data_IF_136251411604
#
_entry.id   IF_136251411604
#
_cell.length_a   1.000
_cell.length_b   1.000
_cell.length_c   1.000
_cell.angle_alpha   90.00
_cell.angle_beta   90.00
_cell.angle_gamma   90.00
#
_symmetry.space_group_name_H-M   'P 1'
#
loop_
_entity.id
_entity.type
_entity.pdbx_description
1 polymer ?
#
# COMPACT_ATOMS: atom_id res chain seq x y z
N UNK A 1 11.34 -5.67 -22.64
CA UNK A 1 11.50 -6.09 -21.59
C UNK A 1 10.20 -7.00 -20.93
N UNK A 2 10.01 -7.87 -21.07
CA UNK A 2 9.04 -8.77 -20.42
C UNK A 2 8.86 -8.36 -18.69
N UNK A 3 7.90 -8.21 -18.20
CA UNK A 3 8.21 -8.40 -16.51
C UNK A 3 8.41 -9.51 -16.29
N UNK A 4 9.20 -9.95 -16.21
CA UNK A 4 9.05 -11.57 -15.51
C UNK A 4 8.80 -11.08 -13.97
N UNK A 5 7.88 -11.53 -13.78
CA UNK A 5 7.42 -11.71 -12.11
C UNK A 5 8.23 -12.64 -11.89
N UNK A 6 9.04 -12.84 -11.39
CA UNK A 6 10.54 -13.59 -10.36
C UNK A 6 10.09 -13.23 -9.25
N UNK A 7 10.02 -13.54 -8.30
CA UNK A 7 10.04 -13.21 -6.97
C UNK A 7 11.20 -12.85 -6.50
N UNK A 8 11.40 -11.68 -6.45
CA UNK A 8 13.13 -11.42 -6.00
C UNK A 8 12.82 -10.93 -4.56
N UNK A 9 14.29 -10.99 -3.90
CA UNK A 9 14.40 -10.51 -1.95
C UNK A 9 14.23 -8.97 -2.20
N UNK A 10 13.51 -8.80 -1.49
CA UNK A 10 13.45 -6.86 -1.70
C UNK A 10 12.19 -6.42 -1.84
N UNK A 11 11.42 -7.39 -2.56
CA UNK A 11 10.13 -6.50 -3.18
C UNK A 11 8.80 -6.69 -2.29
N UNK A 12 8.79 -7.55 -1.26
CA UNK A 12 7.72 -7.98 -0.33
C UNK A 12 6.64 -8.23 -0.73
N UNK A 13 6.40 -9.81 -0.17
CA UNK A 13 5.44 -10.94 -0.54
C UNK A 13 4.07 -10.44 0.65
N UNK A 14 2.72 -9.88 -0.47
CA UNK A 14 1.49 -10.00 0.51
C UNK A 14 0.06 -10.64 -0.01
N UNK A 15 -0.08 -11.59 0.94
CA UNK A 15 -1.50 -12.10 0.33
C UNK A 15 -2.74 -11.56 0.65
N UNK A 16 -3.49 -11.66 0.24
CA UNK A 16 -4.88 -10.49 0.16
C UNK A 16 -5.09 -10.54 1.72
N UNK A 17 -5.39 -11.18 2.65
CA UNK A 17 -5.68 -11.40 3.73
C UNK A 17 -4.56 -10.43 4.37
N UNK A 18 -3.41 -10.12 4.30
CA UNK A 18 -1.98 -9.50 4.66
C UNK A 18 -2.38 -7.97 4.41
N UNK A 19 -2.93 -7.63 3.29
CA UNK A 19 -3.15 -6.47 2.50
C UNK A 19 -4.22 -5.99 3.48
N UNK A 20 -5.39 -6.90 3.90
CA UNK A 20 -6.93 -6.35 4.53
C UNK A 20 -6.14 -5.58 5.74
N UNK A 21 -5.16 -6.46 6.23
CA UNK A 21 -4.92 -6.33 7.62
C UNK A 21 -4.19 -4.91 7.95
N UNK A 22 -3.10 -4.99 7.08
CA UNK A 22 -1.97 -3.84 7.34
C UNK A 22 -3.43 -2.26 6.43
N UNK A 23 -3.72 -2.65 5.81
CA UNK A 23 -4.64 -1.21 4.92
C UNK A 23 -6.02 -1.33 5.95
N UNK A 24 -6.05 -2.23 6.61
CA UNK A 24 -7.78 -1.90 7.44
C UNK A 24 -8.86 -1.75 6.77
N UNK A 25 -8.53 -2.99 5.36
CA UNK A 25 -10.02 -2.86 4.65
C UNK A 25 -10.50 -4.42 4.55
N UNK A 26 -12.14 -4.27 4.25
CA UNK A 26 -12.55 -4.95 4.21
C UNK A 26 -11.71 -6.09 2.59
N UNK A 27 -11.77 -7.34 3.56
CA UNK A 27 -11.17 -8.55 2.91
C UNK A 27 -12.34 -9.29 1.43
N UNK A 28 -13.46 -8.91 1.38
CA UNK A 28 -14.10 -8.93 0.24
C UNK A 28 -13.47 -7.46 -0.90
N UNK A 29 -13.54 -6.82 -0.33
CA UNK A 29 -13.21 -5.32 -1.23
C UNK A 29 -11.34 -5.41 -1.90
N UNK A 30 -10.59 -5.99 -1.04
CA UNK A 30 -9.41 -6.19 -1.42
C UNK A 30 -9.37 -7.14 -2.40
N UNK A 31 -10.16 -8.54 -2.31
CA UNK A 31 -9.94 -9.82 -2.71
C UNK A 31 -10.80 -9.39 -4.51
N UNK A 32 -12.12 -8.35 -4.54
CA UNK A 32 -12.25 -7.94 -5.78
C UNK A 32 -11.62 -7.00 -6.36
N UNK A 33 -10.76 -6.41 -5.78
CA UNK A 33 -9.74 -5.81 -6.71
C UNK A 33 -8.46 -6.36 -7.02
N UNK A 34 -7.90 -7.40 -6.29
CA UNK A 34 -7.11 -7.77 -6.56
C UNK A 34 -7.70 -9.06 -8.20
N UNK A 35 -8.47 -9.91 -7.96
CA UNK A 35 -8.83 -10.68 -8.63
C UNK A 35 -9.45 -10.21 -10.43
N UNK A 36 -10.66 -9.17 -10.20
CA UNK A 36 -11.26 -8.68 -11.05
C UNK A 36 -10.53 -7.17 -11.61
N UNK A 37 -9.91 -6.27 -11.18
CA UNK A 37 -8.88 -5.25 -11.48
C UNK A 37 -8.15 -5.33 -11.55
N UNK A 38 -7.03 -6.41 -10.97
CA UNK A 38 -5.20 -5.94 -11.62
C UNK A 38 -5.11 -7.41 -12.94
N UNK A 39 -5.94 -8.47 -12.24
CA UNK A 39 -5.81 -9.64 -12.40
C UNK A 39 -6.57 -9.54 -13.87
N UNK A 40 -7.78 -9.26 -13.99
CA UNK A 40 -8.67 -8.81 -15.09
C UNK A 40 -8.53 -8.21 -15.52
N UNK A 41 -8.94 -6.89 -15.56
CA UNK A 41 -9.17 -5.78 -16.49
C UNK A 41 -7.59 -4.98 -16.61
N UNK A 42 -6.59 -4.76 -15.82
CA UNK A 42 -4.87 -3.80 -16.06
C UNK A 42 -4.25 -5.02 -16.20
N UNK A 43 -4.44 -6.75 -16.34
CA UNK A 43 -3.64 -7.45 -16.57
C UNK A 43 -4.19 -7.87 -18.08
N UNK A 44 -5.29 -7.35 -18.89
CA UNK A 44 -5.61 -7.80 -19.71
C UNK A 44 -5.31 -6.96 -20.89
N UNK A 45 -5.32 -5.28 -20.52
CA UNK A 45 -4.91 -4.02 -21.03
C UNK A 45 -3.39 -3.77 -21.04
N UNK A 46 -2.70 -4.15 -19.99
CA UNK A 46 -0.97 -3.94 -20.03
C UNK A 46 -0.41 -5.37 -20.58
N UNK A 47 -0.69 -6.23 -20.40
CA UNK A 47 -0.47 -7.61 -20.65
C UNK A 47 0.89 -8.22 -20.07
N UNK A 48 0.62 -7.67 -18.24
CA UNK A 48 1.45 -7.73 -17.05
C UNK A 48 0.67 -8.03 -16.11
N UNK A 49 0.93 -8.85 -15.27
CA UNK A 49 0.02 -9.95 -14.01
C UNK A 49 0.95 -8.80 -12.95
N UNK A 50 0.12 -8.70 -11.63
CA UNK A 50 0.31 -7.81 -10.88
C UNK A 50 0.26 -9.05 -9.75
N UNK A 51 -0.05 -9.82 -9.63
CA UNK A 51 -0.19 -10.78 -8.78
C UNK A 51 0.71 -12.17 -8.90
N UNK A 52 0.81 -12.94 -8.76
CA UNK A 52 1.65 -14.31 -8.55
C UNK A 52 0.97 -15.02 -7.70
N UNK A 53 0.78 -16.65 -7.58
CA UNK A 53 0.30 -17.64 -7.03
C UNK A 53 1.42 -18.75 -6.19
N UNK A 54 2.29 -18.19 -5.10
CA UNK A 54 3.35 -19.00 -4.26
C UNK A 54 2.29 -19.78 -3.46
N UNK A 55 2.61 -21.01 -4.13
CA UNK A 55 2.20 -22.02 -3.35
C UNK A 55 0.42 -22.13 -3.02
N UNK A 56 -0.36 -22.00 -4.31
CA UNK A 56 -1.39 -22.25 -4.35
C UNK A 56 -2.22 -20.58 -4.24
N UNK A 57 -1.68 -19.72 -2.92
CA UNK A 57 -1.77 -18.54 -2.70
C UNK A 57 -1.57 -17.51 -3.32
N UNK A 58 -2.82 -16.67 -3.74
CA UNK A 58 -2.46 -15.47 -4.52
C UNK A 58 -1.53 -13.94 -3.89
N UNK A 59 -0.53 -13.72 -4.43
CA UNK A 59 0.29 -12.61 -3.61
C UNK A 59 0.93 -11.49 -4.76
N UNK A 60 0.72 -10.57 -3.98
CA UNK A 60 1.07 -9.13 -4.57
C UNK A 60 2.17 -8.78 -3.84
N UNK A 61 3.38 -7.76 -4.41
CA UNK A 61 4.48 -7.43 -4.49
C UNK A 61 4.02 -5.78 -3.46
N UNK A 62 5.07 -4.89 -3.05
CA UNK A 62 4.91 -3.66 -2.08
C UNK A 62 4.41 -2.79 -2.82
N UNK A 63 5.11 -2.30 -4.29
CA UNK A 63 4.19 -1.63 -4.71
C UNK A 63 3.04 -1.77 -5.29
N UNK A 64 2.42 -3.11 -5.78
CA UNK A 64 0.87 -3.06 -5.66
C UNK A 64 0.39 -2.90 -4.86
N UNK A 65 0.47 -3.51 -3.41
CA UNK A 65 -0.07 -2.76 -2.25
C UNK A 65 -0.22 -1.25 -2.21
N UNK A 66 0.73 -0.49 -2.66
CA UNK A 66 1.04 0.87 -2.56
C UNK A 66 -0.05 1.59 -3.77
N UNK A 67 -0.21 0.92 -4.55
CA UNK A 67 -1.16 0.93 -6.01
C UNK A 67 -2.48 0.91 -5.75
N UNK A 68 -2.62 -0.09 -5.06
CA UNK A 68 -3.92 -0.92 -4.17
C UNK A 68 -4.73 0.56 -3.65
N UNK A 69 -3.85 0.92 -2.72
CA UNK A 69 -4.38 1.50 -1.78
C UNK A 69 -4.99 2.81 -2.44
N UNK A 70 -3.94 3.50 -3.16
CA UNK A 70 -4.67 4.69 -3.83
C UNK A 70 -5.60 4.45 -4.82
N UNK A 71 -5.45 3.50 -5.64
CA UNK A 71 -6.99 3.20 -6.59
C UNK A 71 -8.43 3.36 -5.73
N UNK A 72 -8.10 1.95 -4.25
CA UNK A 72 -9.06 1.77 -3.34
C UNK A 72 -9.63 3.41 -3.19
N UNK A 73 -8.62 4.19 -2.79
CA UNK A 73 -8.72 5.43 -2.05
C UNK A 73 -9.46 6.21 -2.60
N UNK A 74 -9.35 6.73 -3.90
CA UNK A 74 -9.84 7.48 -5.27
C UNK A 74 -11.16 7.26 -5.63
N UNK A 75 -11.63 5.45 -5.69
CA UNK A 75 -12.97 5.00 -5.85
C UNK A 75 -14.06 5.21 -4.77
N UNK A 76 -13.28 5.22 -3.01
CA UNK A 76 -14.03 5.35 -1.98
C UNK A 76 -14.33 7.02 -2.18
N UNK A 77 -13.63 8.06 -2.96
CA UNK A 77 -13.72 9.34 -2.72
C UNK A 77 -14.94 9.89 -3.51
N UNK A 78 -15.79 8.82 -4.60
CA UNK A 78 -16.20 8.99 -5.59
C UNK A 78 -15.94 8.79 -6.64
N UNK A 79 -15.06 8.76 -7.28
CA UNK A 79 -14.72 8.33 -8.77
C UNK A 79 -14.66 6.92 -9.14
N UNK A 80 -15.63 6.72 -10.68
CA UNK A 80 -16.18 6.03 -10.82
C UNK A 80 -14.89 4.82 -11.11
N UNK A 81 -15.05 3.78 -10.72
CA UNK A 81 -13.84 2.38 -10.57
C UNK A 81 -13.07 2.31 -12.41
N UNK A 82 -14.13 1.92 -13.25
CA UNK A 82 -13.28 2.72 -14.10
C UNK A 82 -12.53 3.40 -15.14
N UNK A 83 -12.67 4.68 -14.29
CA UNK A 83 -12.02 5.94 -14.79
C UNK A 83 -10.38 5.78 -14.06
N UNK A 84 -10.72 5.38 -12.76
CA UNK A 84 -9.49 4.80 -11.97
C UNK A 84 -8.44 3.73 -12.93
N UNK A 85 -8.90 3.18 -13.21
CA UNK A 85 -8.26 2.03 -14.10
C UNK A 85 -7.80 2.64 -15.65
N UNK A 86 -8.74 3.22 -15.83
CA UNK A 86 -8.68 4.26 -17.25
C UNK A 86 -6.83 5.43 -16.85
N UNK A 87 -6.90 5.82 -16.11
CA UNK A 87 -5.72 6.58 -15.60
C UNK A 87 -4.46 6.04 -15.31
N UNK A 88 -4.76 4.50 -14.73
CA UNK A 88 -3.73 3.87 -14.38
C UNK A 88 -2.78 3.27 -15.60
N UNK A 89 -4.15 2.85 -16.99
CA UNK A 89 -3.36 2.51 -17.95
C UNK A 89 -2.81 3.48 -18.67
N UNK A 90 -2.76 4.91 -18.90
CA UNK A 90 -2.41 6.07 -19.58
C UNK A 90 -1.43 5.93 -19.10
N UNK A 91 -1.00 6.19 -17.25
CA UNK A 91 -0.04 6.86 -16.80
C UNK A 91 0.72 5.89 -16.78
N UNK A 92 0.73 4.22 -16.42
CA UNK A 92 1.80 3.26 -17.04
C UNK A 92 2.42 3.25 -18.54
N UNK A 93 1.73 4.11 -18.97
CA UNK A 93 1.85 4.21 -21.06
C UNK A 93 2.59 5.33 -21.42
N UNK A 94 2.29 6.09 -20.24
CA UNK A 94 3.28 7.58 -20.39
C UNK A 94 4.37 7.27 -19.78
N UNK A 95 4.60 7.04 -18.62
CA UNK A 95 5.55 7.01 -17.80
C UNK A 95 6.64 5.25 -17.68
N UNK A 96 6.33 4.73 -18.86
CA UNK A 96 6.94 2.74 -18.88
C UNK A 96 6.93 2.80 -17.82
N UNK A 97 5.80 2.62 -16.70
CA UNK A 97 6.16 2.14 -15.53
C UNK A 97 4.80 1.13 -15.62
N UNK A 98 4.90 0.10 -14.27
CA UNK A 98 4.21 -0.88 -14.07
C UNK A 98 3.21 -0.54 -13.16
N UNK A 99 4.01 0.68 -12.24
CA UNK A 99 3.32 1.15 -10.84
C UNK A 99 3.37 2.67 -10.92
N UNK A 100 2.81 3.14 -11.63
CA UNK A 100 2.39 4.45 -11.64
C UNK A 100 2.01 5.43 -10.13
N UNK A 101 0.82 4.74 -9.45
CA UNK A 101 0.46 5.59 -8.12
C UNK A 101 1.95 4.79 -7.40
N UNK A 102 2.72 4.27 -7.25
CA UNK A 102 3.93 3.76 -6.55
C UNK A 102 5.42 5.17 -6.99
N UNK A 103 4.81 5.65 -8.02
CA UNK A 103 6.04 6.86 -8.17
C UNK A 103 5.89 8.06 -7.99
N UNK A 104 6.54 8.87 -6.59
CA UNK A 104 6.66 9.66 -5.85
C UNK A 104 6.07 11.22 -7.16
N UNK A 105 6.81 11.09 -8.14
CA UNK A 105 6.31 12.45 -9.18
C UNK A 105 5.22 12.41 -10.01
N UNK A 106 4.67 11.32 -9.55
CA UNK A 106 3.19 10.43 -9.93
C UNK A 106 2.34 10.77 -9.08
N UNK A 107 2.23 10.59 -7.52
CA UNK A 107 1.71 11.02 -6.68
C UNK A 107 1.94 12.34 -5.85
N UNK A 108 2.38 12.90 -6.13
CA UNK A 108 2.67 14.66 -5.89
C UNK A 108 1.83 15.48 -7.32
N UNK A 109 1.44 14.95 -7.97
CA UNK A 109 1.43 15.77 -9.39
C UNK A 109 -0.38 15.00 -9.30
N UNK A 110 -0.55 14.12 -8.36
CA UNK A 110 -2.77 14.14 -7.81
C UNK A 110 -3.23 15.29 -7.71
N UNK A 111 -3.99 16.01 -7.98
CA UNK A 111 -4.83 17.29 -7.57
C UNK A 111 -6.38 17.08 -7.36
N UNK A 112 -6.77 18.15 -7.21
CA UNK A 112 -8.24 17.93 -7.43
C UNK A 112 -9.20 19.07 -7.50
N UNK A 113 -10.10 19.83 -7.92
CA UNK A 113 -10.71 20.67 -8.09
C UNK A 113 -12.12 20.83 -7.68
N UNK A 114 -11.96 20.01 -6.60
CA UNK A 114 -13.48 19.66 -5.75
C UNK A 114 -14.50 18.74 -6.65
N UNK A 115 -14.55 18.83 -8.38
CA UNK A 115 -15.40 17.38 -8.83
C UNK A 115 -14.49 16.86 -9.56
N UNK A 116 -13.33 17.04 -9.87
CA UNK A 116 -11.86 16.18 -10.87
C UNK A 116 -11.50 16.16 -10.20
N UNK A 117 -10.86 14.82 -10.08
CA UNK A 117 -9.55 14.67 -9.70
C UNK A 117 -8.46 14.57 -11.13
N UNK A 118 -6.71 15.13 -10.96
CA UNK A 118 -6.59 15.01 -12.10
C UNK A 118 -4.90 15.24 -11.99
N UNK A 119 -4.15 14.73 -13.13
CA UNK A 119 -2.78 14.50 -12.95
C UNK A 119 -2.36 16.06 -13.86
N UNK A 120 -1.41 17.01 -12.94
CA UNK A 120 -0.82 17.87 -13.24
C UNK A 120 0.60 17.39 -14.05
N UNK A 121 0.76 17.30 -15.42
CA UNK A 121 2.23 17.50 -16.01
C UNK A 121 2.52 17.76 -17.01
N UNK A 122 3.80 18.66 -17.26
CA UNK A 122 4.31 19.20 -18.07
C UNK A 122 2.88 20.40 -19.21
N UNK A 123 1.99 20.99 -17.91
CA UNK A 123 0.86 21.68 -18.42
C UNK A 123 -0.32 20.66 -19.67
N UNK A 124 0.06 19.39 -19.13
CA UNK A 124 -1.33 18.36 -19.27
C UNK A 124 -1.87 17.89 -18.45
N UNK A 125 -3.20 18.10 -18.42
CA UNK A 125 -4.47 17.63 -18.12
C UNK A 125 -4.96 16.52 -18.26
N UNK A 126 -5.05 15.30 -17.27
CA UNK A 126 -5.40 14.42 -17.44
C UNK A 126 -6.44 13.97 -16.27
N UNK A 127 -7.88 14.53 -16.83
CA UNK A 127 -9.08 14.44 -16.20
C UNK A 127 -9.69 12.81 -15.35
N UNK A 128 -9.74 12.97 -13.98
CA UNK A 128 -10.53 11.40 -13.16
C UNK A 128 -11.82 12.29 -12.85
N UNK A 129 -12.49 12.24 -13.90
CA UNK A 129 -14.16 12.94 -13.06
C UNK A 129 -14.52 11.80 -12.57
N UNK A 130 -15.43 12.64 -10.82
CA UNK A 130 -15.63 12.02 -10.21
C UNK A 130 -17.30 12.62 -9.79
N UNK A 131 -17.86 12.04 -9.22
CA UNK A 131 -19.55 12.77 -9.09
C UNK A 131 -19.74 13.54 -7.98
N UNK A 132 -18.76 13.71 -6.87
CA UNK A 132 -18.27 14.52 -5.57
C UNK A 132 -18.04 14.88 -5.08
N UNK A 133 -18.24 16.27 -3.94
CA UNK A 133 -16.94 16.94 -3.60
C UNK A 133 -15.99 16.36 -3.16
N UNK A 134 -14.40 15.94 -4.02
CA UNK A 134 -14.01 15.22 -3.81
C UNK A 134 -12.82 16.08 -2.64
N UNK A 135 -12.34 15.20 -1.62
CA UNK A 135 -11.08 15.87 -0.75
C UNK A 135 -9.96 15.09 -0.64
N UNK A 136 -9.07 15.33 -1.20
CA UNK A 136 -7.87 14.45 -1.80
C UNK A 136 -7.03 14.26 -0.19
N UNK A 137 -7.14 14.79 0.70
CA UNK A 137 -6.60 15.01 2.04
C UNK A 137 -5.94 13.20 2.55
N UNK A 138 -6.78 12.45 2.55
CA UNK A 138 -6.59 10.88 2.26
C UNK A 138 -5.42 10.66 1.77
N UNK A 139 -5.43 10.57 0.68
CA UNK A 139 -4.03 10.71 -0.82
C UNK A 139 -2.67 11.46 0.13
N UNK A 140 -2.87 13.06 0.12
CA UNK A 140 -2.03 13.44 1.38
C UNK A 140 -1.39 13.00 2.47
N UNK A 141 -2.40 12.22 2.99
CA UNK A 141 -1.75 11.83 4.50
C UNK A 141 -1.55 10.22 4.21
N UNK A 142 -1.90 9.74 3.04
CA UNK A 142 -1.33 8.48 2.99
C UNK A 142 0.59 8.20 1.77
N UNK A 143 0.36 9.35 1.42
CA UNK A 143 1.24 9.94 0.64
C UNK A 143 2.57 10.43 1.77
N UNK A 144 2.45 11.42 2.91
CA UNK A 144 3.05 11.19 3.79
C UNK A 144 3.71 10.52 4.41
N UNK A 145 2.49 9.01 4.76
CA UNK A 145 3.19 7.85 4.90
C UNK A 145 4.19 6.92 4.48
N UNK A 146 4.62 7.69 3.25
CA UNK A 146 5.69 6.60 2.93
C UNK A 146 7.06 7.38 2.43
N UNK A 147 7.80 6.45 2.44
CA UNK A 147 9.24 6.94 1.92
C UNK A 147 9.65 6.67 0.36
N UNK A 148 10.32 7.42 -0.03
CA UNK A 148 10.62 6.73 -1.42
C UNK A 148 12.26 7.06 -1.61
N UNK A 149 13.08 6.20 -2.57
CA UNK A 149 14.38 6.48 -2.73
C UNK A 149 14.76 7.70 -4.14
N UNK A 150 16.08 7.21 -4.45
CA UNK A 150 16.39 8.03 -5.28
C UNK A 150 15.60 7.99 -6.70
N UNK A 151 15.18 6.32 -7.03
CA UNK A 151 14.22 6.29 -8.13
C UNK A 151 13.42 6.89 -7.97
N UNK A 152 12.48 7.50 -6.97
CA UNK A 152 11.36 7.76 -6.79
C UNK A 152 10.42 6.81 -6.29
N UNK A 153 10.94 5.81 -6.55
CA UNK A 153 9.70 4.63 -5.77
C UNK A 153 9.74 4.40 -4.58
N UNK A 154 8.78 4.14 -4.00
CA UNK A 154 8.04 3.90 -2.47
C UNK A 154 9.34 2.35 -1.96
N UNK A 155 9.99 3.66 -1.23
CA UNK A 155 10.97 1.91 -0.37
C UNK A 155 10.04 1.53 0.75
N UNK A 156 9.49 2.54 1.73
CA UNK A 156 9.01 1.73 3.12
C UNK A 156 7.43 2.59 3.00
N UNK A 157 6.92 2.49 3.97
CA UNK A 157 5.32 2.77 4.22
C UNK A 157 4.68 2.23 5.91
N UNK A 158 4.41 3.58 6.35
CA UNK A 158 4.12 3.06 8.16
C UNK A 158 2.63 3.46 7.84
N UNK A 159 1.61 2.28 7.89
CA UNK A 159 0.45 2.09 7.73
C UNK A 159 -0.01 2.58 8.89
N UNK A 160 0.30 3.51 10.15
CA UNK A 160 -0.11 3.94 10.97
C UNK A 160 0.14 5.29 11.06
N UNK A 161 0.86 5.66 10.10
CA UNK A 161 1.69 7.15 9.71
C UNK A 161 3.16 6.84 10.68
N UNK A 162 4.30 8.22 9.74
CA UNK A 162 5.34 8.11 10.53
C UNK A 162 5.37 8.39 11.91
N UNK A 163 4.75 9.02 12.74
CA UNK A 163 4.44 9.55 14.33
C UNK A 163 4.31 7.47 14.82
N UNK A 164 3.96 6.45 14.17
CA UNK A 164 4.13 5.07 14.60
C UNK A 164 5.52 4.43 14.47
N UNK A 165 5.76 3.69 15.19
CA UNK A 165 7.11 2.72 15.02
C UNK A 165 7.14 1.47 13.68
N UNK A 166 5.76 1.33 13.58
CA UNK A 166 5.09 0.52 12.55
C UNK A 166 5.72 1.05 11.02
N UNK A 167 6.33 -0.02 10.60
CA UNK A 167 7.06 -0.10 8.86
C UNK A 167 6.45 -1.21 8.26
N UNK A 168 6.39 -1.01 7.17
CA UNK A 168 7.10 -2.02 6.14
C UNK A 168 7.93 -1.58 5.30
N UNK A 169 8.68 -2.87 5.20
CA UNK A 169 9.98 -2.52 4.52
C UNK A 169 9.98 -3.79 3.90
N UNK A 170 10.11 -3.84 2.30
CA UNK A 170 10.06 -4.27 1.38
C UNK A 170 11.29 -5.51 1.44
N UNK A 171 12.61 -4.92 1.71
CA UNK A 171 13.60 -5.84 2.10
C UNK A 171 13.95 -5.96 3.24
N UNK A 172 12.95 -5.96 3.78
CA UNK A 172 12.74 -7.00 5.66
C UNK A 172 11.69 -7.85 6.12
N UNK A 173 11.55 -8.96 6.51
CA UNK A 173 11.16 -9.73 6.76
C UNK A 173 10.29 -10.19 5.41
N UNK A 174 10.31 -9.95 4.66
CA UNK A 174 9.37 -10.10 3.39
C UNK A 174 8.48 -9.19 3.35
N UNK A 175 8.41 -7.90 3.36
CA UNK A 175 7.46 -6.62 3.67
C UNK A 175 6.95 -6.91 4.42
N UNK A 176 6.76 -7.79 5.71
CA UNK A 176 5.82 -7.83 6.49
C UNK A 176 5.96 -6.88 7.20
N UNK A 177 4.71 -6.38 8.18
CA UNK A 177 4.86 -5.56 9.45
C UNK A 177 6.48 -5.50 10.26
N UNK A 178 6.91 -4.65 10.50
CA UNK A 178 7.99 -4.53 11.56
C UNK A 178 7.66 -3.14 12.45
N UNK A 179 8.75 -3.38 14.02
CA UNK A 179 8.92 -1.91 14.22
C UNK A 179 9.95 -1.33 13.98
N UNK A 180 10.30 -0.37 13.49
CA UNK A 180 11.22 -0.13 13.02
C UNK A 180 12.48 0.31 13.69
N UNK A 181 13.52 -0.20 12.82
CA UNK A 181 15.04 0.02 12.99
C UNK A 181 14.98 -1.72 13.75
N UNK A 182 14.11 -2.39 13.70
CA UNK A 182 14.24 -3.55 14.50
C UNK A 182 13.55 -5.04 13.36
N UNK A 183 13.55 -6.24 13.36
CA UNK A 183 13.00 -7.09 12.78
C UNK A 183 11.90 -7.67 13.18
N UNK A 184 11.48 -6.95 14.32
CA UNK A 184 10.06 -7.47 15.53
C UNK A 184 8.93 -7.15 14.69
N UNK A 185 8.53 -8.75 14.64
CA UNK A 185 6.80 -8.58 15.04
C UNK A 185 5.60 -7.83 15.20
N UNK A 186 5.19 -7.43 14.83
CA UNK A 186 4.12 -6.79 15.89
C UNK A 186 3.13 -7.63 16.58
N UNK A 187 2.65 -8.84 15.78
CA UNK A 187 2.21 -10.06 15.88
C UNK A 187 2.77 -10.81 17.22
N UNK A 188 4.40 -10.49 17.13
CA UNK A 188 4.84 -11.17 18.74
C UNK A 188 4.74 -10.81 19.82
N UNK A 189 4.66 -9.14 19.85
CA UNK A 189 4.69 -8.33 21.29
C UNK A 189 2.95 -8.43 21.31
N UNK A 190 1.98 -8.01 20.41
CA UNK A 190 0.98 -8.53 20.99
C UNK A 190 0.16 -9.83 21.36
N UNK A 191 0.78 -10.99 20.99
CA UNK A 191 0.64 -11.99 21.59
C UNK A 191 0.84 -12.61 22.96
N UNK A 192 2.27 -11.92 23.31
CA UNK A 192 2.64 -11.94 25.02
C UNK A 192 1.97 -11.01 25.43
N UNK A 193 1.12 -9.79 25.20
CA UNK A 193 0.61 -8.97 25.68
C UNK A 193 -0.71 -9.53 26.10
N UNK A 194 -1.16 -10.69 25.12
CA UNK A 194 -2.65 -11.20 24.91
C UNK A 194 -2.62 -12.65 26.08
N UNK A 195 -1.14 -12.97 26.27
CA UNK A 195 -0.32 -14.03 27.12
C UNK A 195 -0.88 -13.62 28.47
N UNK A 196 -0.89 -12.01 28.96
CA UNK A 196 -1.30 -11.59 30.16
C UNK A 196 0.18 -10.87 30.57
N UNK A 197 1.36 -10.39 29.67
CA UNK A 197 2.80 -9.98 29.98
C UNK A 197 2.57 -8.21 30.16
N UNK A 198 2.84 -7.84 30.91
CA UNK A 198 3.21 -6.40 30.81
C UNK A 198 3.81 -5.43 29.96
N UNK A 199 3.94 -4.62 29.40
CA UNK A 199 4.11 -3.34 28.66
C UNK A 199 5.31 -3.23 28.84
N UNK A 200 5.92 -3.40 30.18
CA UNK A 200 7.06 -2.66 30.17
C UNK A 200 8.45 -4.10 30.41
N UNK A 201 7.78 -5.16 30.86
CA UNK A 201 8.06 -6.92 30.46
C UNK A 201 8.61 -6.92 29.21
N UNK A 202 7.57 -6.32 28.19
CA UNK A 202 7.81 -7.05 26.67
C UNK A 202 8.48 -5.78 26.01
N UNK A 203 8.45 -4.47 26.53
CA UNK A 203 9.60 -3.59 26.30
C UNK A 203 11.24 -4.05 26.73
N UNK A 204 10.98 -4.46 28.24
CA UNK A 204 12.27 -4.95 28.88
C UNK A 204 12.88 -5.92 27.82
N UNK A 205 11.87 -7.49 27.57
CA UNK A 205 12.50 -8.14 26.60
C UNK A 205 13.05 -8.40 25.15
N UNK A 206 12.32 -7.42 24.73
CA UNK A 206 13.05 -7.12 23.59
C UNK A 206 14.13 -5.83 23.40
N UNK A 207 14.35 -5.32 24.40
CA UNK A 207 15.13 -3.75 24.43
C UNK A 207 14.95 -3.19 23.47
N UNK A 208 13.30 -2.20 23.55
CA UNK A 208 12.56 -1.72 22.84
C UNK A 208 12.11 -0.46 23.68
N UNK A 209 11.53 0.30 23.27
CA UNK A 209 10.61 1.66 24.21
C UNK A 209 9.24 1.40 24.03
N UNK A 210 8.78 1.47 24.84
CA UNK A 210 6.92 1.58 25.80
C UNK A 210 6.36 1.72 24.37
N UNK A 211 6.20 3.27 23.60
CA UNK A 211 5.45 3.32 22.44
C UNK A 211 5.49 2.42 21.87
N UNK A 212 7.01 1.84 21.13
CA UNK A 212 7.05 0.79 20.20
C UNK A 212 5.74 -0.40 20.49
N UNK A 213 5.89 -0.83 21.73
CA UNK A 213 5.00 -1.85 22.29
C UNK A 213 3.96 -1.33 21.82
N UNK A 214 3.20 -0.40 22.41
CA UNK A 214 1.81 0.55 22.28
C UNK A 214 1.55 0.34 20.81
N UNK A 215 2.50 0.80 20.18
CA UNK A 215 1.92 0.87 18.24
C UNK A 215 1.57 -0.29 17.90
N UNK A 216 2.94 -1.33 18.27
CA UNK A 216 2.87 -2.98 17.65
C UNK A 216 1.31 -3.66 18.12
N UNK A 217 0.87 -2.86 19.62
CA UNK A 217 -0.74 -4.01 20.21
C UNK A 217 -1.62 -3.27 19.37
N UNK A 218 -1.91 -1.83 18.89
CA UNK A 218 -2.63 -0.55 18.79
C UNK A 218 -3.14 -1.10 17.35
N UNK A 219 -1.67 -1.59 16.31
CA UNK A 219 -1.58 -1.79 15.15
C UNK A 219 -2.77 -3.07 15.07
N UNK A 220 -2.32 -4.08 15.51
CA UNK A 220 -2.54 -5.68 15.74
C UNK A 220 -4.20 -5.47 15.99
N UNK A 221 -4.70 -4.67 17.40
CA UNK A 221 -5.96 -4.63 17.45
C UNK A 221 -7.14 -4.34 16.54
N UNK A 222 -6.13 -3.19 15.92
CA UNK A 222 -7.26 -2.29 14.52
C UNK A 222 -6.79 -3.26 13.29
N UNK A 223 -6.70 -4.10 13.22
CA UNK A 223 -6.37 -5.31 12.24
C UNK A 223 -7.22 -6.55 12.22
N UNK A 224 -7.54 -6.67 13.18
CA UNK A 224 -8.68 -7.88 14.05
C UNK A 224 -10.04 -7.23 13.81
#
# INVERSE_FOLDING_TARGET
>A
MAFKNNFNIGYGVYTISDVSKILKLPYQKVHTWINKYWDGILASELNTPYSVDIASIKTINFHALIEFYILFLLGESGVKTRKVLDAHIELSQLFKTKYPFAQKNIIENINTDGQRIYFNFNDSYLPLDGTKQLNLKFIEIFFKNLEFEEDLLASKFWPMGKKSSIVLDPERQMGQPVIKYTNISPATLYNLYRGGESLDFIAHLYDIDLKSVKDAIDFCKSAA
#
